data_IF_874214540345
#
_entry.id   IF_874214540345
#
_cell.length_a   1.000
_cell.length_b   1.000
_cell.length_c   1.000
_cell.angle_alpha   90.00
_cell.angle_beta   90.00
_cell.angle_gamma   90.00
#
_symmetry.space_group_name_H-M   'P 1'
#
loop_
_entity.id
_entity.type
_entity.pdbx_description
1 polymer ?
#
# COMPACT_ATOMS: atom_id res chain seq x y z
N UNK A 1 0.18 20.86 25.53
CA UNK A 1 -1.44 20.66 25.59
C UNK A 1 -1.74 18.99 24.98
N UNK A 2 -1.59 18.09 25.05
CA UNK A 2 -1.50 17.47 26.53
C UNK A 2 0.04 16.73 26.13
N UNK A 3 1.03 16.82 27.51
CA UNK A 3 2.28 16.13 27.78
C UNK A 3 2.01 15.10 28.63
N UNK A 4 2.27 13.49 29.00
CA UNK A 4 2.85 13.08 30.12
C UNK A 4 1.61 12.07 30.46
N UNK A 5 2.02 10.17 29.92
CA UNK A 5 1.60 9.22 31.86
C UNK A 5 3.13 8.47 30.99
N UNK A 6 3.87 8.60 31.86
CA UNK A 6 4.31 8.26 33.52
C UNK A 6 4.19 6.46 33.07
N UNK A 7 4.96 5.78 33.08
CA UNK A 7 6.49 5.60 33.88
C UNK A 7 5.66 4.72 35.32
N UNK A 8 5.42 3.42 35.35
CA UNK A 8 5.65 2.43 36.56
C UNK A 8 5.75 0.93 35.81
N UNK A 9 6.51 0.41 36.69
CA UNK A 9 7.08 -0.76 36.75
C UNK A 9 7.85 -0.36 38.22
N UNK A 10 7.58 -0.82 39.19
CA UNK A 10 8.39 -1.18 40.84
C UNK A 10 9.11 -2.39 40.79
N UNK A 11 10.36 -2.42 41.41
CA UNK A 11 11.26 -3.73 41.86
C UNK A 11 10.05 -4.07 43.23
N UNK A 12 10.03 -5.54 42.77
CA UNK A 12 10.00 -6.55 44.22
C UNK A 12 11.00 -7.95 44.25
N UNK A 13 11.42 -7.79 45.68
CA UNK A 13 12.63 -8.63 45.90
C UNK A 13 13.18 -9.91 45.67
N UNK A 14 14.55 -10.67 45.85
CA UNK A 14 14.56 -11.72 45.45
C UNK A 14 13.95 -12.91 46.41
N UNK A 15 14.24 -14.33 46.37
CA UNK A 15 14.41 -14.83 47.68
C UNK A 15 14.98 -16.43 46.14
N UNK A 16 16.46 -16.91 46.68
CA UNK A 16 16.53 -18.38 46.41
C UNK A 16 16.53 -19.38 47.31
N UNK A 17 17.12 -20.61 47.55
CA UNK A 17 17.74 -21.41 46.47
C UNK A 17 17.59 -22.83 46.49
N UNK A 18 17.94 -23.79 45.72
CA UNK A 18 18.80 -24.19 45.67
C UNK A 18 19.18 -25.55 44.43
N UNK A 19 20.61 -25.96 44.28
CA UNK A 19 21.48 -27.04 43.70
C UNK A 19 21.01 -27.56 42.19
N UNK A 20 22.12 -27.53 41.94
CA UNK A 20 22.93 -28.40 41.41
C UNK A 20 22.83 -29.45 39.88
N UNK A 21 23.18 -28.70 38.81
CA UNK A 21 23.56 -30.02 38.10
C UNK A 21 24.73 -29.61 37.19
N UNK A 22 25.71 -30.17 36.67
CA UNK A 22 26.97 -29.53 35.72
C UNK A 22 26.78 -30.39 34.50
N UNK A 23 26.87 -29.64 33.25
CA UNK A 23 27.03 -29.94 31.62
C UNK A 23 27.50 -29.12 30.95
N UNK A 24 29.17 -29.26 30.06
CA UNK A 24 29.53 -28.64 29.48
C UNK A 24 29.09 -27.31 28.87
N UNK A 25 30.33 -26.61 28.37
CA UNK A 25 30.28 -25.21 27.63
C UNK A 25 29.87 -25.68 25.76
N UNK A 26 28.72 -25.48 25.69
CA UNK A 26 28.83 -25.13 24.38
C UNK A 26 29.24 -24.12 23.42
N UNK A 27 30.17 -23.59 22.56
CA UNK A 27 30.48 -22.34 22.20
C UNK A 27 29.12 -21.76 21.70
N UNK A 28 28.66 -20.31 21.39
CA UNK A 28 27.28 -19.56 21.13
C UNK A 28 27.31 -20.05 19.42
N UNK A 29 26.89 -20.76 19.20
CA UNK A 29 26.45 -20.52 17.81
C UNK A 29 26.32 -19.34 17.26
N UNK A 30 26.88 -18.98 15.51
CA UNK A 30 26.72 -18.08 15.39
C UNK A 30 25.41 -17.48 15.16
N UNK A 31 24.93 -16.28 15.47
CA UNK A 31 23.71 -15.66 14.63
C UNK A 31 23.22 -16.21 13.50
N UNK A 32 22.49 -16.86 13.30
CA UNK A 32 21.81 -17.28 12.30
C UNK A 32 21.35 -15.66 11.26
N UNK A 33 22.11 -15.52 10.02
CA UNK A 33 21.57 -14.27 9.44
C UNK A 33 19.91 -14.25 9.92
N UNK A 34 19.54 -13.40 10.72
CA UNK A 34 17.83 -13.01 10.79
C UNK A 34 17.51 -12.33 9.33
N UNK A 35 17.02 -13.00 8.95
CA UNK A 35 15.93 -12.93 7.40
C UNK A 35 15.99 -11.24 7.51
N UNK A 36 16.09 -10.95 6.54
CA UNK A 36 15.34 -8.96 5.84
C UNK A 36 14.24 -9.12 5.97
N UNK A 37 13.33 -8.96 7.03
CA UNK A 37 12.01 -9.19 7.35
C UNK A 37 11.48 -8.03 6.45
N UNK A 38 10.55 -7.69 5.47
CA UNK A 38 10.37 -6.48 4.87
C UNK A 38 9.30 -6.00 5.86
N UNK A 39 9.79 -5.08 7.01
CA UNK A 39 8.48 -4.57 7.70
C UNK A 39 7.37 -3.94 7.26
N UNK A 40 7.41 -3.71 5.55
CA UNK A 40 5.99 -3.06 5.60
C UNK A 40 6.01 -4.16 3.90
N UNK A 41 4.43 -4.60 3.82
CA UNK A 41 4.38 -5.39 2.86
C UNK A 41 3.26 -4.60 1.98
N UNK A 42 3.23 -5.36 0.92
CA UNK A 42 1.81 -4.48 -0.07
C UNK A 42 0.18 -5.29 0.03
N UNK A 43 -0.51 -4.53 0.81
CA UNK A 43 -1.86 -4.64 0.81
C UNK A 43 -2.83 -4.33 0.48
N UNK A 44 -4.06 -4.88 0.25
CA UNK A 44 -5.42 -3.86 0.04
C UNK A 44 -6.12 -3.95 1.68
N UNK A 45 -6.56 -2.82 1.66
CA UNK A 45 -7.21 -2.71 2.82
C UNK A 45 -8.66 -1.99 2.42
N UNK A 46 -9.20 -2.01 3.69
CA UNK A 46 -10.55 -1.36 3.80
C UNK A 46 -10.30 -0.68 4.77
N UNK A 47 -11.92 0.50 4.85
CA UNK A 47 -12.11 0.93 5.99
C UNK A 47 -13.03 0.66 7.09
N UNK A 48 -12.47 0.28 8.51
CA UNK A 48 -13.66 -0.26 8.97
C UNK A 48 -14.71 0.26 9.90
N UNK A 49 -15.89 -0.73 9.01
CA UNK A 49 -16.99 -0.45 9.65
C UNK A 49 -17.66 -1.69 10.20
N UNK A 50 -18.27 -1.09 11.83
CA UNK A 50 -19.25 -1.77 11.77
C UNK A 50 -20.32 -2.46 11.35
N UNK A 51 -21.26 -1.52 10.81
CA UNK A 51 -22.29 -2.21 9.97
C UNK A 51 -21.64 -3.45 9.04
N UNK A 52 -20.37 -3.41 8.69
CA UNK A 52 -19.81 -4.35 7.24
C UNK A 52 -19.05 -5.20 7.90
N UNK A 53 -18.33 -5.20 9.00
CA UNK A 53 -17.49 -6.21 9.53
C UNK A 53 -17.71 -6.79 10.91
N UNK A 54 -18.90 -5.88 11.26
CA UNK A 54 -19.10 -6.49 12.56
C UNK A 54 -18.32 -5.76 13.71
N UNK A 55 -18.93 -5.59 15.03
CA UNK A 55 -18.00 -4.89 16.25
C UNK A 55 -18.85 -5.61 17.54
N UNK A 56 -18.18 -6.71 18.27
CA UNK A 56 -18.82 -7.52 19.39
C UNK A 56 -18.26 -7.00 20.55
N UNK A 57 -18.32 -7.45 21.60
CA UNK A 57 -17.28 -7.16 22.94
C UNK A 57 -16.12 -7.85 22.98
N UNK A 58 -15.78 -8.73 22.04
CA UNK A 58 -14.35 -9.55 22.10
C UNK A 58 -13.73 -8.34 20.91
N UNK A 59 -14.37 -7.57 20.20
CA UNK A 59 -13.49 -6.18 19.46
C UNK A 59 -12.61 -5.56 20.08
N UNK A 60 -11.72 -5.06 19.22
CA UNK A 60 -10.22 -3.86 19.82
C UNK A 60 -11.54 -2.51 20.35
N UNK A 61 -11.69 -1.90 20.78
CA UNK A 61 -12.21 -0.36 20.68
C UNK A 61 -11.77 0.29 19.67
N UNK A 62 -10.46 -0.05 19.65
CA UNK A 62 -9.56 1.11 18.74
C UNK A 62 -9.53 0.98 17.34
N UNK A 63 -10.17 -0.46 17.15
CA UNK A 63 -10.40 -0.89 14.92
C UNK A 63 -10.84 -0.31 14.71
N UNK A 64 -11.86 1.06 15.40
CA UNK A 64 -12.77 1.51 14.61
C UNK A 64 -12.04 2.93 14.24
N UNK A 65 -12.07 3.02 12.80
CA UNK A 65 -11.12 3.96 12.13
C UNK A 65 -10.01 3.60 11.58
N UNK A 66 -9.55 2.74 12.01
CA UNK A 66 -8.41 1.78 11.58
C UNK A 66 -8.54 0.93 10.22
N UNK A 67 -7.85 1.42 9.10
CA UNK A 67 -8.09 0.34 7.62
C UNK A 67 -7.88 -1.16 8.44
N UNK A 68 -8.75 -2.09 7.93
CA UNK A 68 -8.63 -3.55 8.04
C UNK A 68 -7.71 -4.07 7.20
N UNK A 69 -6.62 -5.04 7.27
CA UNK A 69 -6.31 -5.76 5.90
C UNK A 69 -7.06 -7.29 5.13
N UNK A 70 -7.51 -6.83 4.09
CA UNK A 70 -8.29 -7.45 3.56
C UNK A 70 -7.30 -8.69 2.82
N UNK A 71 -6.44 -7.86 2.10
CA UNK A 71 -5.51 -9.19 1.33
C UNK A 71 -4.08 -8.27 1.54
N UNK A 72 -2.88 -9.56 1.44
CA UNK A 72 -1.56 -9.41 1.74
C UNK A 72 -0.92 -9.86 0.80
N UNK A 73 -0.07 -9.18 -0.17
CA UNK A 73 0.56 -10.01 -0.54
C UNK A 73 2.00 -10.58 -0.59
N UNK A 74 2.12 -11.70 -0.33
CA UNK A 74 3.58 -12.39 -0.12
C UNK A 74 4.35 -12.31 -1.32
N UNK A 75 5.75 -12.57 -1.53
CA UNK A 75 6.11 -11.92 -2.63
C UNK A 75 6.02 -12.67 -3.95
N UNK A 76 5.46 -13.42 -3.62
CA UNK A 76 5.37 -14.59 -4.73
C UNK A 76 3.58 -14.09 -5.38
N UNK A 77 2.66 -13.88 -5.23
CA UNK A 77 1.91 -13.23 -5.85
C UNK A 77 1.89 -12.09 -7.00
N UNK A 78 2.67 -10.95 -6.97
CA UNK A 78 2.64 -9.50 -7.69
C UNK A 78 3.20 -9.66 -9.00
N UNK A 79 4.02 -10.78 -9.21
CA UNK A 79 4.60 -10.83 -10.26
C UNK A 79 4.60 -11.20 -11.21
N UNK A 80 3.47 -12.48 -10.80
CA UNK A 80 3.18 -13.62 -12.04
C UNK A 80 2.80 -13.57 -13.21
N UNK A 81 1.98 -12.03 -13.21
CA UNK A 81 1.35 -11.69 -14.62
C UNK A 81 2.00 -10.98 -15.47
N UNK A 82 3.52 -10.89 -15.21
CA UNK A 82 4.28 -10.85 -16.11
C UNK A 82 4.78 -12.93 -16.37
N UNK A 83 4.29 -13.26 -17.79
CA UNK A 83 4.32 -14.35 -18.22
C UNK A 83 6.05 -15.48 -18.10
N UNK A 84 6.23 -15.18 -17.16
CA UNK A 84 7.76 -16.19 -17.32
C UNK A 84 7.05 -17.73 -16.89
N UNK A 85 7.48 -18.63 -17.56
CA UNK A 85 7.45 -20.14 -17.24
C UNK A 85 8.56 -20.59 -16.03
N UNK A 86 8.87 -21.35 -15.84
CA UNK A 86 9.92 -21.45 -14.58
C UNK A 86 11.60 -21.25 -15.24
N UNK A 87 11.40 -21.27 -16.16
CA UNK A 87 12.95 -21.30 -16.97
C UNK A 87 13.15 -19.44 -17.27
N UNK A 88 11.97 -18.44 -17.05
CA UNK A 88 12.43 -16.93 -16.77
C UNK A 88 12.24 -16.38 -18.30
N UNK A 89 12.23 -17.29 -19.86
CA UNK A 89 12.04 -16.52 -20.83
C UNK A 89 10.74 -15.78 -21.21
N UNK A 90 10.72 -14.73 -21.78
CA UNK A 90 9.58 -13.89 -22.08
C UNK A 90 9.36 -14.11 -23.45
N UNK A 91 7.85 -14.48 -22.95
CA UNK A 91 6.66 -14.49 -24.20
C UNK A 91 6.15 -13.60 -23.95
N UNK A 92 6.79 -12.84 -25.41
CA UNK A 92 6.12 -11.68 -26.16
C UNK A 92 4.23 -12.47 -26.81
N UNK A 93 3.50 -12.31 -26.50
CA UNK A 93 2.10 -12.41 -26.85
C UNK A 93 1.52 -11.60 -27.78
N UNK A 94 2.47 -11.44 -29.06
CA UNK A 94 1.73 -10.85 -30.38
C UNK A 94 1.92 -11.60 -31.47
N UNK A 95 0.55 -12.42 -31.31
CA UNK A 95 0.10 -13.20 -32.24
C UNK A 95 -1.39 -12.88 -32.48
N UNK A 96 -1.56 -11.86 -33.21
CA UNK A 96 -2.24 -12.16 -34.32
C UNK A 96 -2.41 -13.18 -35.13
N UNK A 97 -3.70 -13.98 -35.40
CA UNK A 97 -3.67 -15.46 -36.03
C UNK A 97 -5.07 -15.53 -35.73
N UNK A 98 -6.04 -15.05 -37.18
CA UNK A 98 -7.54 -16.00 -37.10
C UNK A 98 -7.12 -16.94 -37.37
N UNK A 99 -7.70 -18.01 -37.07
CA UNK A 99 -7.72 -19.42 -37.19
C UNK A 99 -8.90 -20.57 -37.16
N UNK A 100 -9.69 -20.35 -37.56
CA UNK A 100 -10.81 -21.32 -37.46
C UNK A 100 -10.06 -22.75 -37.18
N UNK A 101 -10.30 -23.38 -35.88
CA UNK A 101 -10.11 -24.61 -35.95
C UNK A 101 -11.22 -25.33 -34.88
N UNK A 102 -12.14 -25.93 -34.87
CA UNK A 102 -12.76 -26.61 -34.19
C UNK A 102 -12.16 -27.69 -33.45
N UNK A 103 -11.57 -27.53 -32.57
CA UNK A 103 -10.88 -28.16 -31.89
C UNK A 103 -11.32 -28.28 -29.95
N UNK A 104 -11.64 -29.78 -29.61
CA UNK A 104 -12.17 -30.20 -28.29
C UNK A 104 -11.27 -30.01 -27.50
N UNK A 105 -11.58 -28.00 -26.21
CA UNK A 105 -10.22 -28.07 -25.47
C UNK A 105 -11.05 -28.48 -24.27
N UNK A 106 -9.91 -29.33 -24.06
CA UNK A 106 -10.58 -30.08 -22.43
C UNK A 106 -10.13 -28.50 -20.76
N UNK A 107 -11.07 -28.35 -20.97
CA UNK A 107 -11.99 -27.66 -19.36
C UNK A 107 -10.98 -28.12 -18.63
N UNK A 108 -9.08 -27.26 -18.72
CA UNK A 108 -8.51 -27.01 -17.20
C UNK A 108 -8.71 -25.93 -17.00
N UNK A 109 -9.09 -25.79 -15.82
CA UNK A 109 -9.74 -24.58 -14.81
C UNK A 109 -8.53 -23.28 -14.93
N UNK A 110 -8.74 -23.00 -15.39
CA UNK A 110 -8.19 -21.10 -16.21
C UNK A 110 -8.87 -20.14 -14.87
N UNK A 111 -9.20 -21.17 -14.12
CA UNK A 111 -9.93 -19.78 -12.90
C UNK A 111 -9.11 -19.60 -11.54
N UNK A 112 -8.42 -20.83 -11.35
CA UNK A 112 -7.30 -20.77 -10.43
C UNK A 112 -6.50 -19.82 -9.90
N UNK A 113 -5.94 -19.12 -11.27
CA UNK A 113 -4.34 -18.39 -11.27
C UNK A 113 -5.47 -17.03 -11.29
N UNK A 114 -6.51 -16.67 -11.34
CA UNK A 114 -6.91 -15.03 -11.19
C UNK A 114 -6.96 -14.32 -9.93
N UNK A 115 -7.57 -15.70 -9.01
CA UNK A 115 -7.67 -15.56 -7.44
C UNK A 115 -6.12 -15.14 -7.10
N UNK A 116 -5.51 -15.36 -7.56
CA UNK A 116 -3.50 -15.40 -6.70
C UNK A 116 -3.35 -14.33 -6.83
N UNK A 117 -3.18 -13.65 -7.49
CA UNK A 117 -2.88 -11.87 -7.83
C UNK A 117 -3.89 -10.83 -7.24
N UNK A 118 -3.27 -10.14 -6.57
CA UNK A 118 -3.67 -8.83 -6.24
C UNK A 118 -4.79 -8.15 -6.65
N UNK A 119 -4.51 -8.30 -8.21
CA UNK A 119 -5.68 -7.37 -9.40
C UNK A 119 -6.46 -8.49 -9.52
N UNK A 120 -6.61 -9.44 -9.35
CA UNK A 120 -7.70 -10.45 -9.31
C UNK A 120 -8.31 -9.94 -8.10
N UNK A 121 -8.16 -9.97 -7.31
CA UNK A 121 -8.62 -9.64 -5.82
C UNK A 121 -8.99 -8.14 -5.87
N UNK A 122 -8.27 -7.13 -6.30
CA UNK A 122 -9.51 -6.10 -6.07
C UNK A 122 -10.51 -5.85 -6.75
N UNK A 123 -10.43 -6.66 -8.35
CA UNK A 123 -11.56 -6.63 -8.72
C UNK A 123 -12.60 -7.41 -8.51
N UNK A 124 -12.42 -8.70 -7.94
CA UNK A 124 -13.44 -9.27 -7.11
C UNK A 124 -14.21 -8.49 -5.88
N UNK A 125 -13.22 -7.59 -5.27
CA UNK A 125 -13.73 -6.32 -3.63
C UNK A 125 -14.37 -5.30 -4.47
N UNK A 126 -14.33 -4.75 -6.05
CA UNK A 126 -14.59 -4.00 -6.25
C UNK A 126 -16.46 -4.35 -6.64
N UNK A 127 -16.47 -5.82 -7.61
CA UNK A 127 -17.57 -6.03 -7.92
C UNK A 127 -18.54 -6.47 -6.78
N UNK A 128 -17.59 -6.74 -5.45
CA UNK A 128 -18.93 -6.64 -4.27
C UNK A 128 -19.33 -5.07 -3.86
N UNK A 129 -18.52 -4.43 -3.82
CA UNK A 129 -18.54 -3.46 -3.48
C UNK A 129 -19.83 -1.90 -4.50
N UNK A 130 -19.94 -2.62 -5.73
CA UNK A 130 -20.44 -2.34 -6.79
C UNK A 130 -22.43 -2.51 -6.37
N UNK A 131 -22.16 -4.70 -6.26
CA UNK A 131 -23.48 -4.74 -5.73
C UNK A 131 -23.66 -4.32 -4.50
N UNK A 132 -23.15 -4.23 -3.75
CA UNK A 132 -23.40 -3.78 -2.45
C UNK A 132 -24.26 -2.08 -2.38
N UNK A 133 -23.83 -1.23 -3.59
CA UNK A 133 -24.01 0.24 -4.04
C UNK A 133 -25.36 0.10 -4.46
N UNK A 134 -25.31 -0.68 -5.58
CA UNK A 134 -26.72 -0.36 -6.67
C UNK A 134 -27.85 -0.85 -6.09
N UNK A 135 -27.68 -1.76 -5.05
CA UNK A 135 -28.98 -2.69 -4.66
C UNK A 135 -29.71 -2.14 -4.04
N UNK A 136 -30.51 -0.51 -4.29
CA UNK A 136 -31.60 0.50 -3.78
C UNK A 136 -32.93 0.10 -3.48
N UNK A 137 -33.12 -1.12 -3.91
CA UNK A 137 -34.39 -2.00 -3.47
C UNK A 137 -34.50 -2.30 -2.11
N UNK A 138 -33.20 -3.12 -1.76
CA UNK A 138 -33.14 -3.60 -0.34
C UNK A 138 -32.99 -2.45 0.97
N UNK A 139 -34.00 -3.08 1.38
CA UNK A 139 -34.02 -1.99 3.10
C UNK A 139 -33.22 -2.55 4.09
N UNK A 140 -32.14 -2.95 3.15
CA UNK A 140 -30.74 -3.19 4.29
C UNK A 140 -29.78 -2.64 3.41
N UNK A 141 -29.64 -1.74 2.68
CA UNK A 141 -28.43 -0.90 2.27
C UNK A 141 -27.40 -0.70 3.35
N UNK A 142 -26.40 -1.39 2.86
CA UNK A 142 -25.33 -1.54 4.15
C UNK A 142 -24.35 0.17 4.26
N UNK A 143 -25.06 1.00 3.22
CA UNK A 143 -24.02 2.41 3.03
C UNK A 143 -25.20 3.44 2.93
N UNK A 144 -26.57 3.09 3.75
CA UNK A 144 -27.59 3.74 3.90
C UNK A 144 -27.39 4.99 5.11
N UNK A 145 -28.21 6.48 4.56
CA UNK A 145 -27.64 7.50 5.48
C UNK A 145 -27.79 6.84 7.07
N UNK A 146 -28.45 6.15 7.51
CA UNK A 146 -28.43 5.50 8.47
C UNK A 146 -27.52 4.74 9.32
N UNK A 147 -26.35 4.77 8.39
CA UNK A 147 -25.11 3.07 8.60
C UNK A 147 -23.48 4.27 8.63
N UNK A 148 -23.71 5.93 9.40
CA UNK A 148 -22.97 6.66 8.87
C UNK A 148 -21.49 5.68 10.09
N UNK A 149 -20.21 5.95 9.38
CA UNK A 149 -18.92 5.84 10.78
C UNK A 149 -18.67 6.46 11.57
N UNK A 150 -18.29 5.82 12.61
CA UNK A 150 -18.77 6.54 13.67
C UNK A 150 -17.49 7.79 14.23
N UNK A 151 -16.36 7.26 13.46
CA UNK A 151 -15.56 8.81 13.20
C UNK A 151 -15.32 9.78 11.96
N UNK A 152 -15.82 8.95 10.89
CA UNK A 152 -15.49 9.74 9.56
C UNK A 152 -16.48 9.95 9.10
N UNK A 153 -16.76 11.31 9.34
CA UNK A 153 -18.05 12.54 8.56
C UNK A 153 -18.04 11.99 7.12
N UNK A 154 -17.38 11.72 6.26
CA UNK A 154 -17.27 11.48 4.95
C UNK A 154 -17.14 10.09 4.07
N UNK A 155 -17.04 9.40 5.41
CA UNK A 155 -17.16 7.62 4.71
C UNK A 155 -17.84 7.53 3.27
N UNK A 156 -19.15 7.83 3.40
CA UNK A 156 -19.77 7.21 2.54
C UNK A 156 -19.13 7.69 1.06
N UNK A 157 -18.35 9.52 0.81
CA UNK A 157 -17.84 9.73 -0.28
C UNK A 157 -16.03 9.25 -0.88
N UNK A 158 -16.14 8.22 0.70
CA UNK A 158 -15.08 7.46 0.37
C UNK A 158 -15.06 5.48 -0.40
N UNK A 159 -15.92 5.26 -0.10
CA UNK A 159 -16.75 4.21 0.04
C UNK A 159 -17.42 4.02 -1.72
N UNK A 160 -18.03 5.11 -1.76
CA UNK A 160 -18.28 5.03 -3.23
C UNK A 160 -17.24 5.33 -4.65
N UNK A 161 -16.16 6.37 -3.89
CA UNK A 161 -15.34 6.06 -4.63
C UNK A 161 -14.56 4.67 -5.16
N UNK A 162 -15.27 3.74 -5.08
CA UNK A 162 -14.17 2.57 -4.98
C UNK A 162 -13.40 1.92 -5.50
N UNK A 163 -12.82 2.95 -6.90
CA UNK A 163 -11.27 2.87 -7.36
C UNK A 163 -10.21 3.11 -6.59
N UNK A 164 -10.50 4.15 -5.86
CA UNK A 164 -9.57 4.96 -5.04
C UNK A 164 -9.69 4.45 -3.58
N UNK A 165 -10.54 3.62 -3.32
CA UNK A 165 -10.84 2.98 -1.99
C UNK A 165 -10.02 1.73 -1.93
N UNK A 166 -10.19 0.82 -2.71
CA UNK A 166 -9.82 -0.36 -3.10
C UNK A 166 -8.82 -0.93 -4.35
N UNK A 167 -7.31 -0.04 -3.32
CA UNK A 167 -6.26 -0.09 -4.46
C UNK A 167 -4.98 -0.84 -3.22
N UNK A 168 -3.95 -0.86 -3.99
CA UNK A 168 -2.50 -1.50 -3.30
C UNK A 168 -1.93 -0.23 -2.31
N UNK A 169 -2.10 -0.73 -1.12
CA UNK A 169 -1.23 0.34 -0.37
C UNK A 169 -0.02 -0.64 0.49
N UNK A 170 1.00 0.50 0.05
CA UNK A 170 2.35 0.25 0.89
C UNK A 170 2.18 0.30 2.64
N UNK A 171 1.81 -0.93 3.75
CA UNK A 171 1.44 -0.87 5.30
C UNK A 171 2.05 -1.71 5.95
N UNK A 172 2.12 -1.32 7.61
CA UNK A 172 2.65 -1.78 8.42
C UNK A 172 1.23 -3.01 8.44
N UNK A 173 1.34 -4.35 8.98
CA UNK A 173 0.52 -4.84 9.32
C UNK A 173 0.37 -5.52 11.10
N UNK A 174 -0.63 -5.10 11.47
CA UNK A 174 -0.84 -5.34 13.20
C UNK A 174 -2.37 -6.13 13.57
N UNK A 175 -2.04 -6.86 14.54
CA UNK A 175 -2.80 -7.50 15.26
C UNK A 175 -2.98 -6.84 16.98
N UNK A 176 -4.79 -6.43 16.42
CA UNK A 176 -4.97 -5.74 17.36
C UNK A 176 -5.72 -6.78 18.58
N UNK A 177 -6.23 -6.40 20.19
CA UNK A 177 -6.11 -7.43 21.18
C UNK A 177 -7.75 -8.76 20.49
N UNK A 178 -8.54 -7.83 20.04
CA UNK A 178 -9.84 -8.49 19.78
C UNK A 178 -9.63 -9.60 18.66
N UNK A 179 -8.12 -9.96 17.53
CA UNK A 179 -7.38 -10.58 16.58
C UNK A 179 -7.61 -9.70 15.43
N UNK A 180 -8.40 -9.05 15.27
CA UNK A 180 -8.43 -7.37 13.91
C UNK A 180 -7.04 -7.85 13.51
N UNK A 181 -6.83 -7.84 11.94
CA UNK A 181 -5.60 -7.37 11.29
C UNK A 181 -6.09 -6.29 10.82
N UNK A 182 -5.16 -5.18 10.90
CA UNK A 182 -5.00 -3.62 11.03
C UNK A 182 -3.60 -3.47 10.24
N UNK A 183 -4.09 -2.43 9.25
CA UNK A 183 -2.67 -1.57 8.43
C UNK A 183 -2.42 -0.57 9.16
N UNK A 184 -1.38 -0.07 8.89
CA UNK A 184 -0.87 1.47 9.22
C UNK A 184 -0.10 1.57 8.18
N UNK A 185 -0.49 2.42 7.34
CA UNK A 185 -0.51 3.14 6.14
C UNK A 185 0.86 3.92 5.99
N UNK A 186 1.75 3.16 4.82
CA UNK A 186 2.69 4.18 4.81
C UNK A 186 3.21 4.98 3.53
N UNK A 187 2.24 4.87 2.69
CA UNK A 187 2.31 5.80 1.07
C UNK A 187 1.82 6.90 1.30
N UNK A 188 1.54 8.04 2.64
CA UNK A 188 0.94 9.20 2.36
C UNK A 188 2.65 9.98 2.36
N UNK A 189 3.68 9.71 3.16
CA UNK A 189 4.77 10.09 2.79
C UNK A 189 5.55 9.73 1.56
N UNK A 190 5.38 8.65 0.68
CA UNK A 190 5.56 8.43 -0.56
C UNK A 190 4.82 9.09 -1.56
N UNK A 191 3.35 9.44 -1.23
CA UNK A 191 2.55 10.55 -2.09
C UNK A 191 3.58 11.98 -2.00
N UNK A 192 3.83 12.52 -0.65
CA UNK A 192 4.33 13.38 -0.76
C UNK A 192 5.24 13.70 -1.38
N UNK A 193 6.41 12.91 -1.22
CA UNK A 193 7.80 12.52 -2.16
C UNK A 193 7.55 13.12 -3.48
N UNK A 194 6.57 11.61 -4.20
CA UNK A 194 6.17 11.65 -5.50
C UNK A 194 5.98 13.35 -6.01
N UNK A 195 4.78 13.64 -5.35
CA UNK A 195 4.19 14.81 -5.61
C UNK A 195 4.96 16.00 -5.78
N UNK A 196 6.13 16.51 -5.16
CA UNK A 196 6.93 16.79 -4.76
C UNK A 196 8.10 16.77 -5.98
N UNK A 197 8.91 15.31 -6.19
CA UNK A 197 9.35 15.23 -7.79
C UNK A 197 8.41 15.55 -8.98
N UNK A 198 7.23 15.15 -9.00
CA UNK A 198 6.54 15.46 -10.59
C UNK A 198 6.54 16.89 -10.47
N UNK A 199 6.53 17.83 -9.10
CA UNK A 199 6.31 19.54 -9.44
C UNK A 199 8.28 19.89 -10.02
N UNK A 200 8.88 19.49 -9.04
CA UNK A 200 10.34 20.00 -9.52
C UNK A 200 10.53 19.22 -11.35
N UNK A 201 10.62 17.63 -11.59
CA UNK A 201 10.38 17.73 -12.72
C UNK A 201 9.52 18.47 -13.86
N UNK A 202 8.26 18.74 -13.39
CA UNK A 202 7.33 19.29 -14.31
C UNK A 202 8.39 20.80 -14.39
N UNK A 203 8.62 21.39 -13.53
CA UNK A 203 9.66 22.87 -13.87
C UNK A 203 11.19 22.52 -14.23
N UNK A 204 11.53 21.70 -14.06
CA UNK A 204 12.96 21.39 -14.99
C UNK A 204 12.33 21.54 -16.40
N UNK A 205 11.57 20.57 -17.02
CA UNK A 205 10.87 20.29 -18.45
C UNK A 205 10.58 21.92 -18.94
N UNK A 206 9.83 22.95 -17.91
CA UNK A 206 9.70 24.16 -18.57
C UNK A 206 10.66 24.55 -18.50
N UNK A 207 11.42 24.50 -17.87
CA UNK A 207 13.22 25.36 -18.08
C UNK A 207 13.85 24.82 -19.29
N UNK A 208 14.13 23.49 -19.52
CA UNK A 208 14.54 22.95 -20.64
C UNK A 208 13.75 23.55 -22.09
N UNK A 209 12.54 23.53 -22.11
CA UNK A 209 11.89 23.76 -23.29
C UNK A 209 11.79 25.41 -23.11
N UNK A 210 12.45 26.25 -22.34
CA UNK A 210 12.81 27.76 -22.48
C UNK A 210 14.12 27.79 -23.13
N UNK A 211 15.19 26.84 -22.78
CA UNK A 211 16.66 27.27 -22.98
C UNK A 211 16.74 26.44 -24.49
N UNK A 212 15.78 25.91 -25.38
CA UNK A 212 16.08 25.26 -26.37
C UNK A 212 15.46 26.24 -27.37
N UNK A 213 14.45 27.20 -27.09
CA UNK A 213 14.11 28.39 -27.96
C UNK A 213 15.40 29.02 -28.23
N UNK A 214 15.33 29.50 -29.73
CA UNK A 214 16.26 30.46 -31.15
C UNK A 214 16.75 31.31 -29.81
N UNK A 215 15.95 32.30 -29.23
CA UNK A 215 15.65 33.36 -28.67
C UNK A 215 16.90 33.06 -27.59
N UNK A 216 16.80 32.51 -26.76
CA UNK A 216 17.25 31.66 -25.33
C UNK A 216 18.67 31.02 -26.10
N UNK A 217 18.62 30.55 -26.89
CA UNK A 217 20.35 30.16 -27.38
C UNK A 217 20.74 31.06 -28.07
N UNK A 218 20.25 32.38 -29.28
CA UNK A 218 20.94 33.22 -28.96
C UNK A 218 21.71 34.59 -27.91
N UNK A 219 20.33 34.15 -27.00
CA UNK A 219 21.41 35.23 -25.61
C UNK A 219 22.57 34.31 -24.86
N UNK A 220 22.39 33.02 -24.77
CA UNK A 220 23.61 32.26 -24.46
C UNK A 220 24.86 32.93 -25.28
N UNK A 221 24.68 32.22 -26.45
CA UNK A 221 26.05 32.84 -27.00
C UNK A 221 26.34 34.41 -27.32
N UNK A 222 25.27 35.16 -26.90
CA UNK A 222 25.71 36.26 -26.77
C UNK A 222 26.59 37.03 -25.54
N UNK A 223 25.31 36.70 -24.37
CA UNK A 223 26.01 36.45 -23.11
C UNK A 223 26.96 35.82 -22.23
N UNK A 224 27.19 34.57 -22.72
CA UNK A 224 27.43 33.08 -21.57
C UNK A 224 26.82 32.79 -21.03
N UNK A 225 25.40 33.28 -20.96
CA UNK A 225 24.24 33.35 -20.04
C UNK A 225 23.39 32.55 -20.21
N UNK A 226 22.15 32.06 -19.69
CA UNK A 226 20.71 31.59 -20.22
C UNK A 226 20.12 32.86 -19.34
N UNK A 227 18.97 33.18 -20.32
CA UNK A 227 18.02 34.01 -19.77
C UNK A 227 17.68 34.08 -18.62
N UNK A 228 16.89 34.74 -17.61
CA UNK A 228 16.60 34.53 -16.49
C UNK A 228 15.73 33.94 -15.86
N UNK A 229 14.57 33.92 -16.90
CA UNK A 229 13.28 32.97 -16.75
C UNK A 229 13.70 31.43 -16.78
N UNK A 230 14.61 30.88 -17.27
CA UNK A 230 15.80 29.73 -17.05
C UNK A 230 16.42 29.50 -16.83
N UNK A 231 16.96 30.82 -15.97
CA UNK A 231 18.79 30.60 -15.73
C UNK A 231 19.19 29.39 -14.43
N UNK A 232 18.03 29.54 -13.54
CA UNK A 232 18.44 28.35 -12.10
C UNK A 232 17.71 27.29 -12.90
N UNK A 233 18.17 26.06 -12.61
CA UNK A 233 17.32 24.54 -12.80
C UNK A 233 17.17 24.22 -11.68
N UNK A 234 16.06 24.23 -10.87
CA UNK A 234 15.22 23.49 -9.99
C UNK A 234 15.72 22.05 -9.39
N UNK A 235 16.34 22.07 -7.91
CA UNK A 235 17.24 21.13 -7.56
C UNK A 235 15.97 20.07 -6.44
N UNK A 236 16.06 19.26 -6.41
CA UNK A 236 15.51 18.62 -5.27
C UNK A 236 16.00 19.03 -3.78
N UNK A 237 17.15 19.57 -3.66
CA UNK A 237 16.82 20.47 -2.35
C UNK A 237 16.52 21.02 -1.75
N UNK A 238 16.12 20.78 -0.51
CA UNK A 238 14.72 21.85 0.17
C UNK A 238 13.77 21.87 -0.10
N UNK A 239 13.27 20.89 -1.01
CA UNK A 239 11.68 20.57 -1.97
C UNK A 239 10.90 20.17 -0.76
N UNK A 240 11.45 19.96 0.62
CA UNK A 240 10.23 19.38 1.51
C UNK A 240 10.51 20.28 2.80
N UNK A 241 11.13 21.28 2.82
CA UNK A 241 11.44 22.13 3.75
C UNK A 241 9.97 23.06 3.91
N UNK A 242 9.04 23.31 2.97
CA UNK A 242 8.16 23.76 3.56
C UNK A 242 6.37 22.84 3.92
N UNK A 243 6.99 21.79 4.34
CA UNK A 243 6.19 20.55 4.79
C UNK A 243 6.80 20.39 6.15
N UNK A 244 7.90 21.20 7.16
CA UNK A 244 8.17 20.61 8.21
C UNK A 244 8.10 21.86 8.55
#
# INVERSE_FOLDING_TARGET
MVQQIVQHNRESTASAPDSGSATTRSAPLHPLIEGFHCKFTLLICELHNKHMHGFTEESDPNVQGHYLVVHDSTNHSIFRLLGTNADGEYVDSANDSDSDSDADIENHSENDTYFDNIYGIMEYYRHKYYDLLEDFNVPHNVFGPNKEHPLIRNYYNIITDVDNHLKPEIGLKLYLSGGECVAILKTFWLRIIQRTWKKVYSQRAACLNRRIRISSLNHRTMTGRWPDDCLVLPTIRGMLYNLM
#
